data_IF_132747050562
#
_entry.id   IF_132747050562
#
_cell.length_a   1.000
_cell.length_b   1.000
_cell.length_c   1.000
_cell.angle_alpha   90.00
_cell.angle_beta   90.00
_cell.angle_gamma   90.00
#
_symmetry.space_group_name_H-M   'P 1'
#
loop_
_entity.id
_entity.type
_entity.pdbx_description
1 polymer ?
#
# COMPACT_ATOMS: atom_id res chain seq x y z
N UNK A 1 45.77 -44.86 -30.12
CA UNK A 1 45.08 -43.66 -28.81
C UNK A 1 44.11 -42.87 -29.25
N UNK A 2 43.18 -43.39 -28.62
CA UNK A 2 42.01 -42.45 -28.77
C UNK A 2 41.94 -41.63 -27.78
N UNK A 3 41.56 -40.41 -27.63
CA UNK A 3 41.74 -39.28 -26.83
C UNK A 3 40.08 -39.39 -26.59
N UNK A 4 39.99 -39.29 -25.38
CA UNK A 4 38.63 -39.16 -24.70
C UNK A 4 38.20 -37.51 -24.14
N UNK A 5 37.27 -36.63 -24.63
CA UNK A 5 37.32 -35.44 -24.19
C UNK A 5 36.42 -35.09 -23.40
N UNK A 6 36.78 -35.16 -22.21
CA UNK A 6 35.61 -34.67 -21.13
C UNK A 6 34.53 -33.77 -21.23
N UNK A 7 33.79 -33.26 -21.65
CA UNK A 7 32.98 -31.94 -21.85
C UNK A 7 32.27 -31.97 -20.18
N UNK A 8 32.96 -30.88 -19.75
CA UNK A 8 32.37 -30.98 -18.22
C UNK A 8 31.02 -29.65 -18.73
N UNK A 9 29.80 -29.95 -18.41
CA UNK A 9 29.09 -29.51 -18.42
C UNK A 9 28.67 -28.77 -17.26
N UNK A 10 28.52 -27.88 -17.31
CA UNK A 10 28.59 -26.31 -16.13
C UNK A 10 26.84 -26.65 -15.85
N UNK A 11 26.33 -26.98 -14.79
CA UNK A 11 24.86 -26.54 -14.17
C UNK A 11 25.01 -25.38 -13.90
N UNK A 12 24.52 -24.74 -14.77
CA UNK A 12 24.60 -23.10 -13.64
C UNK A 12 23.00 -23.76 -13.47
N UNK A 13 22.64 -23.31 -11.96
CA UNK A 13 21.44 -23.32 -11.19
C UNK A 13 21.70 -21.99 -11.11
N UNK A 14 20.38 -21.45 -12.02
CA UNK A 14 19.67 -20.76 -11.97
C UNK A 14 18.81 -21.03 -10.52
N UNK A 15 19.10 -20.11 -9.74
CA UNK A 15 18.37 -19.57 -8.47
C UNK A 15 17.24 -19.11 -8.99
N UNK A 16 16.22 -19.69 -9.03
CA UNK A 16 14.43 -18.74 -9.55
C UNK A 16 14.58 -18.39 -7.81
N UNK A 17 15.14 -17.01 -7.83
CA UNK A 17 15.13 -15.74 -7.08
C UNK A 17 13.27 -15.80 -6.63
N UNK A 18 12.74 -16.60 -5.83
CA UNK A 18 11.29 -15.96 -5.90
C UNK A 18 11.36 -15.06 -5.40
N UNK A 19 10.86 -14.10 -6.40
CA UNK A 19 10.23 -12.63 -6.25
C UNK A 19 9.13 -13.12 -4.93
N UNK A 20 9.76 -11.96 -3.80
CA UNK A 20 8.63 -12.30 -2.49
C UNK A 20 7.43 -11.34 -3.04
N UNK A 21 6.70 -11.92 -3.49
CA UNK A 21 5.11 -11.20 -4.15
C UNK A 21 4.78 -10.54 -2.80
N UNK A 22 4.00 -9.04 -2.63
CA UNK A 22 3.45 -8.37 -1.21
C UNK A 22 1.91 -9.11 -1.59
N UNK A 23 2.08 -9.56 0.27
CA UNK A 23 0.57 -9.37 0.15
C UNK A 23 0.32 -7.98 0.78
N UNK A 24 -0.89 -7.02 0.18
CA UNK A 24 -1.37 -6.19 -0.18
C UNK A 24 -2.55 -5.52 0.19
N UNK A 25 -2.88 -4.48 0.32
CA UNK A 25 -4.32 -4.16 0.34
C UNK A 25 -4.60 -3.96 -1.29
N UNK A 26 -5.87 -4.92 -1.49
CA UNK A 26 -7.11 -4.62 -2.30
C UNK A 26 -6.37 -6.10 -3.36
N UNK A 27 -5.59 -6.79 -3.09
CA UNK A 27 -4.99 -7.88 -3.89
C UNK A 27 -3.53 -8.11 -4.13
N UNK A 28 -3.43 -9.03 -5.27
CA UNK A 28 -1.84 -8.79 -5.81
C UNK A 28 -1.70 -8.17 -6.54
N UNK A 29 -2.99 -7.32 -7.74
CA UNK A 29 -3.31 -6.21 -8.86
C UNK A 29 -3.91 -4.89 -8.21
N UNK A 30 -3.66 -4.97 -6.69
CA UNK A 30 -4.16 -3.34 -6.52
C UNK A 30 -5.61 -3.48 -7.07
N UNK A 31 -6.75 -4.15 -7.64
CA UNK A 31 -7.61 -3.45 -8.26
C UNK A 31 -8.64 -4.22 -6.97
N UNK A 32 -8.84 -4.78 -6.17
CA UNK A 32 -9.88 -5.54 -5.62
C UNK A 32 -10.05 -6.85 -5.88
N UNK A 33 -9.58 -7.00 -7.19
CA UNK A 33 -9.89 -8.40 -7.88
C UNK A 33 -8.86 -9.89 -6.90
N UNK A 34 -9.80 -10.91 -6.58
CA UNK A 34 -8.82 -11.62 -5.81
C UNK A 34 -8.91 -13.07 -6.46
N UNK A 35 -7.79 -13.00 -7.28
CA UNK A 35 -7.83 -14.77 -8.14
C UNK A 35 -8.15 -16.32 -8.07
N UNK A 36 -8.37 -16.24 -6.65
CA UNK A 36 -9.13 -16.96 -5.82
C UNK A 36 -9.89 -18.17 -6.90
N UNK A 37 -9.85 -19.24 -6.59
CA UNK A 37 -11.07 -20.50 -7.36
C UNK A 37 -11.46 -21.01 -6.28
N UNK A 38 -12.97 -21.65 -6.87
CA UNK A 38 -13.38 -22.66 -6.17
C UNK A 38 -14.46 -21.86 -4.72
N UNK A 39 -14.21 -20.69 -4.78
CA UNK A 39 -15.72 -19.44 -4.02
C UNK A 39 -16.77 -20.04 -3.96
N UNK A 40 -17.39 -20.09 -3.16
CA UNK A 40 -19.23 -20.34 -3.23
C UNK A 40 -19.93 -19.20 -4.63
N UNK A 41 -20.69 -19.72 -5.49
CA UNK A 41 -21.65 -19.17 -6.09
C UNK A 41 -22.35 -18.35 -5.21
N UNK A 42 -22.63 -18.62 -4.51
CA UNK A 42 -24.35 -18.21 -3.62
C UNK A 42 -24.06 -18.48 -2.54
N UNK A 43 -24.12 -17.76 -1.31
CA UNK A 43 -24.21 -18.24 -0.25
C UNK A 43 -25.25 -19.12 0.69
N UNK A 44 -25.46 -19.57 1.54
CA UNK A 44 -26.48 -20.04 1.90
C UNK A 44 -27.31 -19.63 2.36
N UNK A 45 -28.66 -20.19 2.78
CA UNK A 45 -30.00 -19.42 3.32
C UNK A 45 -28.92 -18.67 4.82
N UNK A 46 -28.20 -19.43 5.34
CA UNK A 46 -27.70 -18.67 6.63
C UNK A 46 -26.83 -17.95 6.66
N UNK A 47 -25.91 -17.86 5.37
CA UNK A 47 -24.84 -17.24 5.23
C UNK A 47 -23.73 -18.04 4.95
N UNK A 48 -22.64 -18.24 5.20
CA UNK A 48 -21.03 -18.89 5.14
C UNK A 48 -21.08 -19.36 6.53
N UNK A 49 -20.67 -20.11 6.73
CA UNK A 49 -20.11 -20.56 8.41
C UNK A 49 -19.29 -19.80 8.92
N UNK A 50 -19.31 -19.48 10.40
CA UNK A 50 -18.56 -18.57 10.75
C UNK A 50 -17.29 -19.60 11.52
N UNK A 51 -16.29 -19.91 10.97
CA UNK A 51 -15.55 -20.66 12.18
C UNK A 51 -14.51 -20.23 12.65
N UNK A 52 -14.55 -19.00 13.57
CA UNK A 52 -13.82 -17.86 14.38
C UNK A 52 -14.51 -16.93 14.50
N UNK A 53 -14.41 -16.29 15.55
CA UNK A 53 -14.60 -14.47 15.63
C UNK A 53 -13.59 -14.25 16.95
N UNK A 54 -12.99 -13.45 16.81
CA UNK A 54 -12.32 -12.59 18.27
C UNK A 54 -13.20 -11.03 18.11
N UNK A 55 -12.76 -10.43 19.07
CA UNK A 55 -13.18 -9.42 19.55
C UNK A 55 -12.89 -8.41 20.48
N UNK A 56 -10.97 -9.13 20.69
CA UNK A 56 -10.42 -8.22 21.70
C UNK A 56 -9.06 -7.56 21.01
N UNK A 57 -9.32 -7.30 19.63
CA UNK A 57 -8.31 -6.35 19.15
C UNK A 57 -7.93 -4.76 18.81
N UNK A 58 -9.27 -4.59 19.46
CA UNK A 58 -9.09 -3.28 19.79
C UNK A 58 -9.89 -2.43 18.45
N UNK A 59 -10.01 -1.08 18.58
CA UNK A 59 -10.26 -0.27 17.55
C UNK A 59 -9.72 -0.16 16.12
N UNK A 60 -10.26 -0.17 15.17
CA UNK A 60 -9.42 -0.07 14.42
C UNK A 60 -10.10 0.11 13.07
N UNK A 61 -10.14 0.14 11.84
CA UNK A 61 -10.17 0.72 10.24
C UNK A 61 -8.99 -0.40 9.35
N UNK A 62 -8.07 -1.23 9.55
CA UNK A 62 -7.55 -1.72 8.92
C UNK A 62 -8.42 -2.95 8.13
N UNK A 63 -7.64 -3.42 7.07
CA UNK A 63 -8.18 -5.02 6.60
C UNK A 63 -7.73 -5.72 7.32
N UNK A 64 -7.84 -6.99 7.50
CA UNK A 64 -7.01 -8.18 7.56
C UNK A 64 -6.60 -8.64 6.34
N UNK A 65 -5.50 -8.94 6.32
CA UNK A 65 -4.79 -9.54 5.31
C UNK A 65 -4.14 -11.19 5.46
N UNK A 66 -4.15 -11.47 4.82
CA UNK A 66 -3.43 -13.78 4.88
C UNK A 66 -2.44 -13.64 3.91
N UNK A 67 -1.13 -13.73 4.68
CA UNK A 67 0.16 -14.20 4.37
C UNK A 67 0.51 -15.47 4.89
N UNK A 68 1.38 -16.49 4.02
CA UNK A 68 1.30 -17.91 4.73
C UNK A 68 0.78 -18.46 5.19
N UNK A 69 -0.70 -18.59 5.61
CA UNK A 69 -1.32 -19.50 6.71
C UNK A 69 -1.32 -18.48 7.88
N UNK A 70 -1.38 -17.21 7.52
CA UNK A 70 -1.49 -15.85 9.13
C UNK A 70 -2.32 -15.24 8.43
N UNK A 71 -2.91 -15.01 9.69
CA UNK A 71 -4.25 -13.21 9.58
C UNK A 71 -3.73 -12.61 10.20
N UNK A 72 -3.46 -10.89 9.44
CA UNK A 72 -2.44 -10.14 10.23
C UNK A 72 -3.71 -8.62 9.88
N UNK A 73 -3.16 -7.94 10.78
CA UNK A 73 -4.71 -6.81 10.98
C UNK A 73 -4.16 -5.99 12.40
N UNK A 74 -4.66 -4.84 12.68
CA UNK A 74 -4.45 -3.59 13.53
C UNK A 74 -5.38 -3.49 14.28
N UNK A 75 -5.06 -2.94 15.53
CA UNK A 75 -5.70 -2.29 16.14
C UNK A 75 -5.42 -1.65 17.59
N UNK A 76 -6.46 -0.42 18.02
CA UNK A 76 -5.64 0.42 18.51
C UNK A 76 -6.49 0.30 20.31
N UNK A 77 -5.66 -0.34 21.64
CA UNK A 77 -6.32 -0.55 23.02
C UNK A 77 -5.38 1.29 23.83
N UNK A 78 -6.67 0.94 24.35
CA UNK A 78 -6.55 2.64 24.83
C UNK A 78 -5.96 3.80 23.48
N UNK A 79 -4.96 4.06 23.61
CA UNK A 79 -4.15 5.06 22.98
C UNK A 79 -3.43 4.10 21.91
N UNK A 80 -2.35 3.28 22.03
CA UNK A 80 -1.98 2.49 21.81
C UNK A 80 -2.34 1.60 20.40
N UNK A 81 -1.46 1.42 19.23
CA UNK A 81 -1.99 0.41 18.12
C UNK A 81 -0.60 -0.37 18.21
N UNK A 82 -1.57 -1.69 17.96
CA UNK A 82 -1.14 -3.17 17.98
C UNK A 82 -1.23 -3.52 17.03
N UNK A 83 -0.29 -4.15 15.86
CA UNK A 83 0.15 -5.57 15.29
C UNK A 83 -0.47 -6.62 15.90
N UNK A 84 -1.32 -7.30 14.86
CA UNK A 84 -1.63 -8.94 15.45
C UNK A 84 -1.35 -9.63 13.95
N UNK A 85 -0.96 -11.19 14.37
CA UNK A 85 -0.47 -12.35 14.15
C UNK A 85 -1.34 -13.43 14.42
N UNK A 86 -2.21 -13.94 13.58
CA UNK A 86 -3.15 -15.13 14.35
C UNK A 86 -2.78 -16.22 13.16
N UNK A 87 -2.96 -17.32 13.72
CA UNK A 87 -2.91 -18.58 13.11
C UNK A 87 -4.55 -18.66 12.55
N UNK A 88 -4.77 -19.66 11.19
CA UNK A 88 -5.75 -19.86 10.64
C UNK A 88 -7.13 -20.42 11.58
N UNK A 89 -6.81 -20.61 12.68
CA UNK A 89 -7.58 -20.75 13.74
C UNK A 89 -8.32 -19.63 14.91
N UNK A 90 -7.77 -18.28 14.29
CA UNK A 90 -8.05 -17.30 14.92
C UNK A 90 -7.20 -17.54 16.30
N UNK A 91 -6.24 -18.10 16.69
CA UNK A 91 -5.19 -17.91 17.41
C UNK A 91 -4.37 -16.78 17.48
N UNK A 92 -3.41 -15.77 18.83
CA UNK A 92 -3.12 -15.21 18.83
C UNK A 92 -1.68 -15.82 18.85
N UNK A 93 -0.92 -15.39 17.43
CA UNK A 93 0.65 -15.75 17.41
C UNK A 93 1.60 -15.15 17.85
N UNK A 94 1.21 -13.52 17.70
CA UNK A 94 1.82 -12.69 18.47
C UNK A 94 0.72 -11.12 18.72
N UNK A 95 1.61 -10.13 19.24
CA UNK A 95 0.73 -8.65 19.60
C UNK A 95 1.98 -7.65 19.69
N UNK A 96 2.24 -7.22 18.73
CA UNK A 96 3.11 -6.28 18.77
C UNK A 96 2.79 -4.76 19.20
N UNK A 97 3.13 -3.81 20.23
CA UNK A 97 3.08 -2.35 20.63
C UNK A 97 3.92 -2.12 19.58
N UNK A 98 3.65 -1.33 18.75
CA UNK A 98 4.18 -0.25 17.78
C UNK A 98 4.56 1.15 18.44
N UNK A 99 3.50 1.59 19.02
CA UNK A 99 3.22 2.95 20.06
C UNK A 99 1.94 3.81 19.78
N UNK A 100 2.06 4.96 20.24
CA UNK A 100 0.54 5.43 20.15
C UNK A 100 0.00 5.83 18.79
N UNK A 101 -1.19 5.88 18.72
CA UNK A 101 -1.72 6.24 17.71
C UNK A 101 -3.15 7.58 17.63
N UNK A 102 -3.79 7.96 16.50
CA UNK A 102 -4.39 8.87 16.41
C UNK A 102 -5.77 8.59 17.34
N UNK A 103 -6.13 9.72 18.17
CA UNK A 103 -7.33 9.69 18.81
C UNK A 103 -7.89 10.86 19.04
N UNK A 104 -7.78 11.93 17.67
CA UNK A 104 -8.96 13.06 18.13
C UNK A 104 -10.39 12.63 17.63
N UNK A 105 -10.17 11.42 16.53
CA UNK A 105 -12.04 11.00 16.23
C UNK A 105 -11.54 10.07 15.42
N UNK A 106 -12.39 9.14 15.01
CA UNK A 106 -12.78 7.69 14.05
C UNK A 106 -11.41 7.32 14.88
N UNK A 107 -11.37 6.90 16.46
CA UNK A 107 -10.56 5.98 16.80
C UNK A 107 -10.19 4.86 16.29
N UNK A 108 -8.97 4.33 16.35
CA UNK A 108 -8.23 3.09 16.00
C UNK A 108 -6.93 3.10 14.74
N UNK A 109 -6.91 2.24 14.54
CA UNK A 109 -5.53 1.84 13.95
C UNK A 109 -5.84 2.18 12.08
N UNK A 110 -5.42 3.17 11.09
CA UNK A 110 -6.16 2.80 9.68
C UNK A 110 -5.40 2.32 8.66
N UNK A 111 -3.93 2.30 8.53
CA UNK A 111 -3.47 1.28 7.82
C UNK A 111 -3.35 0.13 7.95
N UNK A 112 -3.34 -0.30 6.72
CA UNK A 112 -3.47 -1.69 6.65
C UNK A 112 -1.64 -2.29 6.40
N UNK A 113 -1.33 -3.44 7.15
CA UNK A 113 -0.19 -3.79 6.80
C UNK A 113 0.28 -4.28 5.52
N UNK A 114 1.45 -3.88 5.49
CA UNK A 114 1.80 -4.84 3.52
C UNK A 114 3.19 -5.94 4.21
N UNK A 115 2.44 -7.16 3.74
CA UNK A 115 4.01 -8.23 3.94
C UNK A 115 4.69 -8.73 2.88
N UNK A 116 6.01 -8.72 2.94
CA UNK A 116 6.69 -8.95 2.39
C UNK A 116 7.95 -9.86 2.29
N UNK A 117 7.64 -11.43 2.54
CA UNK A 117 8.48 -12.31 3.16
C UNK A 117 8.26 -12.06 4.54
N UNK A 118 9.87 -11.75 4.96
CA UNK A 118 9.78 -11.75 6.49
C UNK A 118 10.16 -10.36 7.06
N UNK A 119 9.53 -9.41 6.61
CA UNK A 119 9.26 -8.25 6.82
C UNK A 119 7.50 -7.52 6.66
N UNK A 120 7.30 -7.08 7.86
CA UNK A 120 6.14 -5.81 7.65
C UNK A 120 6.09 -4.38 7.56
N UNK A 121 5.63 -3.87 6.35
CA UNK A 121 5.50 -2.36 6.61
C UNK A 121 3.77 -1.67 7.37
N UNK A 122 3.82 -0.53 8.02
CA UNK A 122 2.77 -0.32 8.59
C UNK A 122 2.96 0.96 8.50
N UNK A 123 1.94 2.35 8.60
CA UNK A 123 2.07 3.12 8.46
C UNK A 123 0.85 3.65 9.99
N UNK A 124 1.34 4.71 10.97
CA UNK A 124 0.48 4.77 11.72
C UNK A 124 -0.51 5.90 11.94
N UNK A 125 -1.48 6.33 12.26
CA UNK A 125 -2.19 7.17 12.19
C UNK A 125 -1.77 8.76 12.59
N UNK A 126 -0.15 8.42 12.87
CA UNK A 126 0.32 10.18 13.60
C UNK A 126 1.64 10.06 12.85
N UNK A 127 1.60 9.51 11.34
CA UNK A 127 2.66 9.81 10.39
C UNK A 127 3.85 8.63 10.46
N UNK A 128 3.75 8.19 11.85
CA UNK A 128 5.18 6.70 11.82
C UNK A 128 4.83 5.86 10.85
N UNK A 129 6.04 5.78 10.18
CA UNK A 129 6.16 4.05 8.98
C UNK A 129 7.18 3.34 9.87
N UNK A 130 6.39 1.99 10.13
CA UNK A 130 7.57 1.46 10.72
C UNK A 130 8.08 0.10 9.28
N UNK A 131 9.04 -0.69 9.81
CA UNK A 131 9.62 -1.89 9.54
C UNK A 131 9.44 -2.75 10.42
N UNK A 132 8.55 -3.83 10.60
CA UNK A 132 8.71 -5.25 11.49
C UNK A 132 9.59 -6.07 10.74
N UNK A 133 10.54 -6.84 11.84
CA UNK A 133 10.82 -8.46 11.19
C UNK A 133 9.20 -9.23 11.53
N UNK A 134 8.83 -10.10 10.54
CA UNK A 134 7.43 -10.76 10.58
C UNK A 134 7.75 -11.73 11.83
N UNK A 135 8.86 -12.94 11.78
CA UNK A 135 8.94 -13.89 12.65
C UNK A 135 9.05 -13.42 13.87
N UNK A 136 9.88 -12.21 14.52
CA UNK A 136 9.83 -11.88 15.62
C UNK A 136 9.12 -10.85 16.18
N UNK A 137 8.91 -9.87 15.29
CA UNK A 137 8.15 -8.31 15.53
C UNK A 137 9.09 -6.96 16.28
N UNK A 138 10.18 -7.37 15.59
CA UNK A 138 11.33 -6.57 16.28
C UNK A 138 11.18 -5.33 15.13
N UNK A 139 11.23 -4.04 15.61
CA UNK A 139 11.14 -2.96 14.57
C UNK A 139 12.70 -2.85 13.94
N UNK A 140 12.60 -3.69 12.93
CA UNK A 140 13.84 -3.05 11.65
C UNK A 140 14.16 -1.46 11.38
N UNK A 141 13.04 -0.57 11.29
CA UNK A 141 13.70 0.48 10.65
C UNK A 141 12.40 1.39 10.92
N UNK A 142 12.49 2.99 11.62
CA UNK A 142 11.34 3.52 11.77
C UNK A 142 11.64 4.89 10.75
N UNK A 143 10.83 5.55 9.95
CA UNK A 143 10.49 7.27 9.60
C UNK A 143 9.05 7.57 9.98
N UNK A 144 9.66 9.20 10.15
CA UNK A 144 8.87 9.61 10.94
C UNK A 144 8.51 10.96 9.63
N UNK A 145 7.12 10.92 8.70
CA UNK A 145 6.64 11.27 7.61
C UNK A 145 6.91 12.98 8.01
N UNK A 146 6.70 13.38 9.22
CA UNK A 146 6.41 14.83 9.60
C UNK A 146 7.59 15.52 9.29
N UNK A 147 8.83 14.75 10.58
CA UNK A 147 10.05 14.88 10.59
C UNK A 147 10.94 14.91 9.52
N UNK A 148 11.20 13.71 8.66
CA UNK A 148 11.85 13.34 7.84
C UNK A 148 11.55 13.99 5.89
N UNK A 149 10.34 14.42 6.22
CA UNK A 149 9.57 14.64 4.79
C UNK A 149 8.87 15.34 4.82
N UNK A 150 8.83 16.59 5.59
CA UNK A 150 8.33 17.62 5.63
C UNK A 150 6.58 17.59 5.17
N UNK A 151 6.34 16.19 5.82
CA UNK A 151 4.71 15.99 5.89
C UNK A 151 3.92 16.91 7.07
N UNK A 152 2.34 16.71 7.03
CA UNK A 152 1.78 17.15 8.08
C UNK A 152 0.51 16.35 8.45
N UNK A 153 0.39 16.56 9.76
CA UNK A 153 -0.66 15.38 10.18
C UNK A 153 -2.33 16.60 9.46
N UNK A 154 -3.15 15.14 8.85
CA UNK A 154 -4.27 16.02 8.30
C UNK A 154 -5.67 15.54 9.25
N UNK A 155 -6.83 15.95 8.95
CA UNK A 155 -7.73 16.25 10.08
C UNK A 155 -8.50 14.86 10.65
N UNK A 156 -7.81 13.89 9.71
CA UNK A 156 -8.56 12.58 10.60
C UNK A 156 -7.09 11.62 10.85
N UNK A 157 -6.01 12.14 10.96
CA UNK A 157 -4.98 11.26 11.10
C UNK A 157 -4.39 10.35 9.77
N UNK A 158 -2.88 10.16 9.69
CA UNK A 158 -2.95 9.64 8.41
C UNK A 158 -3.48 8.43 8.07
N UNK A 159 -3.63 8.11 6.89
CA UNK A 159 -4.33 6.55 6.38
C UNK A 159 -3.18 6.30 5.18
N UNK A 160 -2.84 5.08 5.10
CA UNK A 160 -2.38 4.95 3.66
C UNK A 160 -1.80 3.35 4.09
N UNK A 161 -1.33 2.81 2.81
CA UNK A 161 -0.61 1.18 3.18
C UNK A 161 0.32 1.37 2.35
N UNK A 162 1.54 0.86 2.97
CA UNK A 162 2.70 1.27 2.05
C UNK A 162 2.79 0.10 0.78
N UNK A 163 3.30 1.26 -0.11
CA UNK A 163 3.29 0.19 -1.87
C UNK A 163 4.25 -0.16 -1.69
N UNK A 164 4.70 -1.71 -2.12
CA UNK A 164 6.23 -2.44 -1.87
C UNK A 164 6.01 -2.48 -3.09
N UNK A 165 7.26 -2.38 -4.55
CA UNK A 165 7.85 -3.05 -5.46
C UNK A 165 9.50 -3.61 -5.26
N UNK A 166 9.67 -4.97 -5.55
CA UNK A 166 10.60 -5.10 -5.60
C UNK A 166 11.73 -4.84 -4.09
N UNK A 167 12.88 -3.53 -4.02
CA UNK A 167 13.23 -3.41 -3.30
C UNK A 167 12.91 -1.83 -2.88
N UNK A 168 11.91 -0.97 -2.99
CA UNK A 168 11.51 -0.03 -3.38
C UNK A 168 10.01 -0.08 -2.52
N UNK A 169 9.56 1.12 -1.44
CA UNK A 169 8.84 0.97 -0.89
C UNK A 169 8.25 2.61 -1.09
N UNK A 170 6.81 2.90 -1.47
CA UNK A 170 6.22 4.11 -2.01
C UNK A 170 5.63 4.91 -0.69
N UNK A 171 5.42 5.57 -0.55
CA UNK A 171 4.61 6.59 0.52
C UNK A 171 4.78 8.23 0.16
N UNK A 172 3.08 8.45 0.88
CA UNK A 172 2.20 9.94 0.60
C UNK A 172 2.94 10.49 1.75
N UNK A 173 3.65 11.04 2.14
CA UNK A 173 3.89 12.90 3.04
C UNK A 173 2.78 13.59 3.20
N UNK A 174 3.16 13.45 1.80
CA UNK A 174 1.80 14.98 1.39
C UNK A 174 2.75 16.39 1.84
N UNK A 175 4.00 16.71 1.88
CA UNK A 175 5.10 17.63 2.51
C UNK A 175 4.82 18.56 0.69
N UNK A 176 5.46 19.66 0.98
CA UNK A 176 5.76 20.48 0.05
C UNK A 176 6.88 20.38 -0.94
N UNK A 177 8.12 19.92 -0.14
CA UNK A 177 9.20 19.53 -0.67
C UNK A 177 9.41 17.62 -1.07
N UNK A 178 8.64 17.00 -0.11
CA UNK A 178 8.34 15.34 -0.03
C UNK A 178 7.35 14.71 -0.35
N UNK A 179 6.30 15.36 -1.30
CA UNK A 179 5.24 14.87 -1.50
C UNK A 179 4.57 13.57 -1.80
N UNK A 180 5.34 13.02 -2.30
CA UNK A 180 5.86 11.58 -2.41
C UNK A 180 7.50 10.79 -2.46
N UNK A 181 7.48 10.38 -2.11
CA UNK A 181 9.22 9.51 -1.88
C UNK A 181 9.34 7.95 -1.98
N UNK A 182 9.94 7.67 -2.44
CA UNK A 182 10.51 6.10 -2.68
C UNK A 182 12.07 5.67 -1.84
N UNK A 183 11.39 5.17 -0.66
CA UNK A 183 12.50 4.53 0.58
C UNK A 183 13.06 2.70 0.16
N UNK A 184 14.08 2.56 -0.12
CA UNK A 184 14.60 1.52 -0.05
C UNK A 184 14.10 0.38 1.53
N UNK A 185 13.65 -0.62 0.90
CA UNK A 185 12.14 -0.73 1.95
C UNK A 185 13.06 -1.90 3.19
N UNK A 186 14.55 -2.43 2.64
CA UNK A 186 15.09 -2.67 3.24
C UNK A 186 15.66 -1.91 4.56
N UNK A 187 16.07 -0.42 4.68
CA UNK A 187 16.84 0.37 4.80
C UNK A 187 16.32 1.26 5.55
N UNK A 188 15.08 1.40 4.75
CA UNK A 188 14.12 3.24 4.84
C UNK A 188 15.19 4.18 4.43
N UNK A 189 16.03 4.35 3.63
CA UNK A 189 17.38 5.14 3.13
C UNK A 189 16.14 5.57 2.04
N UNK A 190 16.27 7.00 1.91
CA UNK A 190 15.40 7.73 0.38
C UNK A 190 16.62 7.34 -0.80
N UNK A 191 15.38 7.23 -1.67
CA UNK A 191 16.20 6.52 -2.85
C UNK A 191 15.39 8.13 -3.50
N UNK A 192 14.24 8.37 -3.78
CA UNK A 192 13.74 9.75 -4.34
C UNK A 192 12.73 9.78 -3.57
N UNK A 193 12.67 11.55 -3.79
CA UNK A 193 11.33 12.08 -3.28
C UNK A 193 10.91 13.01 -4.47
N UNK A 194 9.67 12.97 -4.56
CA UNK A 194 9.12 14.11 -5.49
C UNK A 194 8.28 15.24 -4.88
N UNK A 195 8.03 16.20 -4.81
CA UNK A 195 7.54 17.97 -4.77
C UNK A 195 6.13 17.54 -5.02
N UNK A 196 5.39 16.58 -5.78
CA UNK A 196 4.00 16.74 -6.81
C UNK A 196 3.54 17.68 -6.68
N UNK A 197 2.44 17.70 -6.65
CA UNK A 197 1.49 19.15 -6.55
C UNK A 197 1.74 19.75 -5.03
N UNK A 198 2.76 19.71 -4.16
CA UNK A 198 3.49 20.29 -3.14
C UNK A 198 1.48 20.37 -1.95
N UNK A 199 0.78 19.19 -1.83
CA UNK A 199 -0.38 19.69 -1.41
C UNK A 199 -0.65 18.17 -0.08
N UNK A 200 -1.60 18.87 0.43
CA UNK A 200 -1.64 17.88 1.54
C UNK A 200 -1.78 15.96 1.11
N UNK A 201 -1.63 14.82 1.80
CA UNK A 201 -2.20 14.12 1.24
C UNK A 201 -3.52 14.12 1.99
N UNK A 202 -4.09 12.96 1.09
CA UNK A 202 -5.36 12.75 1.12
C UNK A 202 -5.80 11.18 1.37
N UNK A 203 -5.22 10.81 2.66
CA UNK A 203 -6.15 9.34 2.76
C UNK A 203 -5.90 7.99 1.35
N UNK A 204 -4.89 8.06 0.66
CA UNK A 204 -5.51 7.52 -0.17
C UNK A 204 -3.77 6.25 -0.84
N UNK A 205 -4.09 5.52 -0.62
CA UNK A 205 -3.12 4.37 -0.94
C UNK A 205 -2.74 4.74 -2.59
N UNK A 206 -1.32 4.91 -2.52
CA UNK A 206 -0.84 4.91 -4.81
C UNK A 206 -1.47 3.58 -5.45
N UNK A 207 -1.77 4.15 -6.45
CA UNK A 207 -1.59 3.22 -7.14
C UNK A 207 -0.46 2.54 -8.27
N UNK A 208 0.18 1.48 -8.04
CA UNK A 208 1.16 1.18 -8.82
C UNK A 208 0.84 0.27 -9.96
N UNK A 209 1.30 0.74 -11.09
CA UNK A 209 0.85 0.19 -12.29
C UNK A 209 1.78 -0.27 -13.53
N UNK A 210 1.79 -0.74 -14.37
CA UNK A 210 2.07 -0.50 -15.72
C UNK A 210 1.24 0.24 -16.84
N UNK A 211 2.05 0.72 -17.79
CA UNK A 211 1.52 0.76 -18.60
C UNK A 211 2.67 1.21 -19.75
N UNK A 212 2.36 0.36 -20.82
CA UNK A 212 3.21 -0.23 -22.13
C UNK A 212 4.84 -0.39 -21.81
N UNK A 213 5.21 -1.14 -20.70
CA UNK A 213 6.53 -1.21 -19.98
C UNK A 213 6.69 -0.33 -19.24
N UNK A 214 6.11 0.73 -18.63
CA UNK A 214 6.64 1.27 -17.75
C UNK A 214 5.86 1.79 -16.71
N UNK A 215 6.64 1.52 -15.26
CA UNK A 215 5.78 1.36 -13.88
C UNK A 215 5.65 3.10 -13.85
N UNK A 216 4.19 3.19 -13.03
CA UNK A 216 3.89 4.53 -13.26
C UNK A 216 2.57 4.58 -11.29
N UNK A 217 2.84 5.40 -10.89
CA UNK A 217 2.03 5.68 -9.75
C UNK A 217 1.00 7.02 -9.96
N UNK A 218 -0.02 6.37 -9.47
CA UNK A 218 -1.03 6.90 -9.25
C UNK A 218 -2.15 7.65 -7.78
N UNK A 219 -1.71 8.85 -7.13
CA UNK A 219 -2.21 9.08 -5.74
C UNK A 219 -2.73 10.19 -5.82
N UNK A 220 -4.05 10.27 -5.06
CA UNK A 220 -4.40 11.53 -4.63
C UNK A 220 -4.01 12.35 -3.53
N UNK A 221 -3.69 13.99 -3.53
CA UNK A 221 -3.43 14.69 -2.79
C UNK A 221 -5.15 15.33 -2.65
N UNK A 222 -4.72 16.45 -1.66
CA UNK A 222 -6.05 16.95 -1.12
C UNK A 222 -6.93 18.14 -2.35
N UNK A 223 -6.51 18.16 -3.14
CA UNK A 223 -6.56 18.77 -4.78
C UNK A 223 -6.50 18.44 -6.25
N UNK A 224 -5.61 17.48 -5.68
CA UNK A 224 -5.61 16.61 -7.55
C UNK A 224 -5.06 15.31 -7.07
N UNK A 225 -5.63 14.51 -8.44
CA UNK A 225 -5.23 13.39 -8.60
C UNK A 225 -3.90 13.62 -9.45
N UNK A 226 -2.86 12.57 -8.86
CA UNK A 226 -1.16 13.01 -9.63
C UNK A 226 -1.23 11.49 -10.44
N UNK A 227 -0.17 11.59 -11.22
CA UNK A 227 0.47 10.51 -11.61
C UNK A 227 2.21 11.04 -11.53
N UNK A 228 2.68 9.72 -11.40
CA UNK A 228 4.05 9.81 -11.24
C UNK A 228 4.80 8.75 -12.26
N UNK A 229 6.24 8.98 -12.60
CA UNK A 229 7.16 7.42 -13.12
C UNK A 229 7.51 7.36 -11.90
N UNK A 230 7.37 5.67 -11.53
CA UNK A 230 7.63 5.25 -10.44
C UNK A 230 9.47 4.88 -9.86
N UNK A 231 10.05 5.15 -11.22
CA UNK A 231 11.17 4.91 -10.99
C UNK A 231 11.94 5.81 -10.70
N UNK A 232 11.71 7.37 -11.04
CA UNK A 232 12.20 8.39 -10.93
C UNK A 232 11.50 9.80 -10.05
N UNK A 233 10.35 9.03 -9.81
CA UNK A 233 9.55 10.21 -8.73
C UNK A 233 9.02 11.64 -9.90
N UNK A 234 8.85 11.56 -11.05
CA UNK A 234 8.91 12.51 -11.79
C UNK A 234 7.16 12.84 -12.00
N UNK A 235 6.58 13.33 -11.70
CA UNK A 235 5.67 14.01 -11.74
C UNK A 235 4.99 14.18 -13.22
N UNK A 236 4.48 12.97 -13.71
CA UNK A 236 4.17 12.75 -15.51
C UNK A 236 3.09 14.31 -15.63
N UNK A 237 1.68 14.33 -14.88
CA UNK A 237 0.43 15.03 -14.88
C UNK A 237 -0.25 15.01 -13.51
N UNK A 238 -1.03 15.67 -14.00
CA UNK A 238 -2.60 15.97 -12.73
C UNK A 238 -3.52 16.12 -13.11
N UNK A 239 -4.76 16.02 -12.25
CA UNK A 239 -5.90 16.73 -12.94
C UNK A 239 -6.79 16.97 -11.60
N UNK A 240 -7.24 17.93 -11.74
CA UNK A 240 -7.86 18.97 -10.61
C UNK A 240 -8.94 18.08 -9.92
N UNK A 241 -8.88 17.95 -8.77
CA UNK A 241 -10.31 17.37 -8.09
C UNK A 241 -10.17 17.53 -6.59
N UNK A 242 -10.83 18.70 -6.09
CA UNK A 242 -10.84 19.03 -4.44
C UNK A 242 -12.26 18.28 -4.09
N UNK A 243 -12.67 18.44 -3.18
CA UNK A 243 -13.73 18.27 -2.01
C UNK A 243 -13.26 18.92 -1.29
N UNK A 244 -14.63 19.40 -0.62
CA UNK A 244 -15.30 20.20 0.76
C UNK A 244 -14.14 20.01 1.98
N UNK A 245 -13.68 18.51 1.93
CA UNK A 245 -13.25 17.68 3.29
C UNK A 245 -11.63 17.46 2.89
N UNK A 246 -11.18 17.59 1.70
CA UNK A 246 -9.80 17.08 1.07
C UNK A 246 -9.50 15.72 1.24
N UNK A 247 -10.64 15.00 0.94
CA UNK A 247 -10.66 13.34 1.49
C UNK A 247 -10.68 12.66 0.16
N UNK A 248 -9.82 12.05 -0.39
CA UNK A 248 -9.76 10.79 -1.60
C UNK A 248 -9.25 9.56 -1.18
N UNK A 249 -9.88 8.80 -0.34
CA UNK A 249 -9.61 7.34 0.30
C UNK A 249 -9.69 6.43 -0.64
N UNK A 250 -10.03 6.65 -2.10
CA UNK A 250 -10.15 5.50 -2.99
C UNK A 250 -8.77 5.69 -3.92
N UNK A 251 -8.32 4.36 -3.75
CA UNK A 251 -7.00 4.28 -4.80
C UNK A 251 -7.67 4.05 -6.37
N UNK A 252 -7.11 4.80 -7.25
CA UNK A 252 -7.57 4.63 -8.54
C UNK A 252 -7.26 3.53 -9.12
N UNK A 253 -7.86 3.09 -10.54
CA UNK A 253 -8.06 1.25 -10.94
C UNK A 253 -7.48 1.89 -11.88
N UNK A 254 -6.55 1.00 -12.82
CA UNK A 254 -6.12 1.44 -14.30
C UNK A 254 -6.57 0.06 -15.24
N UNK A 255 -7.17 0.35 -16.15
CA UNK A 255 -7.28 -0.83 -17.03
C UNK A 255 -7.08 -0.15 -18.45
N UNK A 256 -6.83 -1.23 -19.41
CA UNK A 256 -6.14 -0.71 -20.63
C UNK A 256 -5.82 0.70 -20.85
N UNK A 257 -4.90 1.25 -20.53
CA UNK A 257 -4.79 2.48 -20.76
C UNK A 257 -5.90 4.13 -19.92
N UNK A 258 -6.83 3.20 -19.51
CA UNK A 258 -7.87 4.15 -18.94
C UNK A 258 -7.31 4.05 -17.25
N UNK A 259 -7.14 5.04 -16.50
CA UNK A 259 -7.36 5.65 -15.33
C UNK A 259 -8.66 5.85 -14.36
N UNK A 260 -9.28 5.26 -13.99
CA UNK A 260 -10.71 5.68 -13.35
C UNK A 260 -10.52 6.12 -12.05
N UNK A 261 -10.96 7.43 -11.86
CA UNK A 261 -10.62 7.80 -10.22
C UNK A 261 -11.97 8.42 -9.44
N UNK A 262 -12.09 8.61 -8.01
CA UNK A 262 -13.70 8.78 -7.57
C UNK A 262 -13.00 9.46 -6.38
N UNK A 263 -13.96 10.70 -6.36
CA UNK A 263 -13.86 11.26 -5.31
C UNK A 263 -15.57 11.70 -4.37
N UNK A 264 -15.46 11.55 -2.96
CA UNK A 264 -16.78 11.36 -2.24
C UNK A 264 -16.99 12.94 -2.56
N UNK A 265 -18.50 13.20 -1.58
CA UNK A 265 -18.83 14.69 -1.03
C UNK A 265 -19.12 15.09 -2.37
N UNK A 266 -20.43 14.60 -3.13
CA UNK A 266 -20.80 15.26 -4.36
C UNK A 266 -19.67 15.59 -5.74
N UNK A 267 -18.33 15.08 -5.54
CA UNK A 267 -17.54 15.53 -6.80
C UNK A 267 -17.69 14.44 -7.92
N UNK A 268 -18.28 13.07 -7.60
CA UNK A 268 -18.11 12.21 -8.64
C UNK A 268 -16.60 11.57 -9.10
N UNK A 269 -16.72 10.89 -9.98
CA UNK A 269 -15.68 10.36 -11.18
C UNK A 269 -14.88 10.35 -12.37
N UNK A 270 -14.08 10.51 -12.55
CA UNK A 270 -13.87 10.24 -14.34
C UNK A 270 -12.94 9.18 -14.33
N UNK A 271 -12.68 9.06 -15.40
CA UNK A 271 -11.59 8.36 -16.63
C UNK A 271 -10.67 9.34 -17.30
N UNK A 272 -9.38 9.31 -16.86
CA UNK A 272 -8.67 9.68 -17.38
C UNK A 272 -7.99 8.62 -18.50
N UNK A 273 -7.24 9.33 -19.84
CA UNK A 273 -7.20 8.14 -20.75
C UNK A 273 -5.54 8.36 -20.76
N UNK A 274 -4.51 8.19 -20.49
CA UNK A 274 -3.64 7.72 -20.78
C UNK A 274 -2.36 7.91 -22.09
N UNK A 275 -1.54 9.16 -22.25
CA UNK A 275 -0.47 9.07 -23.49
C UNK A 275 -0.06 7.24 -24.10
N UNK A 276 0.27 7.04 -24.82
CA UNK A 276 1.04 5.65 -24.96
C UNK A 276 2.52 5.61 -24.66
N UNK A 277 3.09 6.19 -24.09
CA UNK A 277 4.29 6.78 -22.99
C UNK A 277 4.26 7.12 -21.95
N UNK A 278 2.73 7.49 -21.28
CA UNK A 278 2.39 7.65 -19.93
C UNK A 278 2.58 9.20 -19.25
N UNK A 279 3.57 9.87 -20.28
CA UNK A 279 3.67 11.03 -20.02
C UNK A 279 2.48 12.20 -19.61
N UNK A 280 1.20 12.15 -20.82
CA UNK A 280 0.20 12.89 -20.17
C UNK A 280 -0.82 11.87 -20.27
N UNK A 281 -1.70 12.21 -19.45
CA UNK A 281 -3.57 12.03 -19.27
C UNK A 281 -4.78 13.01 -19.66
N UNK A 282 -5.23 12.64 -20.59
CA UNK A 282 -6.57 13.36 -20.98
C UNK A 282 -7.77 13.14 -20.24
N UNK A 283 -8.59 13.71 -20.03
CA UNK A 283 -10.06 13.92 -19.57
C UNK A 283 -10.91 13.00 -20.59
N UNK A 284 -11.19 12.12 -20.26
CA UNK A 284 -12.52 10.74 -20.97
C UNK A 284 -13.60 11.38 -21.07
N UNK A 285 -13.66 11.27 -19.90
CA UNK A 285 -15.42 11.16 -18.96
C UNK A 285 -14.94 11.78 -17.57
N UNK A 286 -16.34 12.64 -17.26
CA UNK A 286 -16.77 12.91 -15.47
C UNK A 286 -17.97 12.75 -15.61
N UNK A 287 -18.28 12.36 -14.52
CA UNK A 287 -19.54 12.77 -14.03
C UNK A 287 -20.00 13.06 -12.74
#
# INVERSE_FOLDING_TARGET
>A
MKQLIAIIAICTLLSDGFTQEPTIWRGPSRDGHYPETGLLKQWPAGGPEIIWSLTDLGQGHSSAIVDQGFVYTTGMISDMGYLFKLDQKGKLVYKIEYGPEFTESFYGTRGTPTIVGDKIYLLSGLGKLYCFDNETGDILWTKDLFKDFDGSIIQWGMNETPVVDGKVLYITPGGKKNNLVALNRHTGDLIWSSPGNGELTAYCTPLLFEHNGRKLLATHSESHLMGFDATTGKMLWKQHQPNEWSVHPNTPIYDEGGLFYLSGYGQGGGMLELSPDGNSAKLKWKH
#
